data_IF_073291791030
#
_entry.id   IF_073291791030
#
_cell.length_a   1.000
_cell.length_b   1.000
_cell.length_c   1.000
_cell.angle_alpha   90.00
_cell.angle_beta   90.00
_cell.angle_gamma   90.00
#
_symmetry.space_group_name_H-M   'P 1'
#
loop_
_entity.id
_entity.type
_entity.pdbx_description
1 polymer ?
#
# COMPACT_ATOMS: atom_id res chain seq x y z
N UNK A 1 -0.37 22.56 -10.07
CA UNK A 1 0.43 21.09 -10.41
C UNK A 1 -0.54 20.29 -10.03
N UNK A 2 -0.76 19.47 -10.87
CA UNK A 2 -1.95 17.79 -10.84
C UNK A 2 -1.31 16.58 -10.02
N UNK A 3 -1.47 15.75 -9.43
CA UNK A 3 -1.32 14.88 -8.61
C UNK A 3 -2.15 13.77 -9.50
N UNK A 4 -1.35 12.11 -9.54
CA UNK A 4 -2.04 11.08 -9.83
C UNK A 4 -2.16 10.57 -8.85
N UNK A 5 -3.36 10.01 -8.20
CA UNK A 5 -3.56 9.22 -6.86
C UNK A 5 -4.40 7.92 -7.59
N UNK A 6 -3.73 6.52 -7.04
CA UNK A 6 -4.58 5.67 -7.33
C UNK A 6 -4.56 4.84 -6.01
N UNK A 7 -5.78 4.14 -6.26
CA UNK A 7 -6.01 3.29 -4.92
C UNK A 7 -6.54 1.31 -6.17
N UNK A 8 -6.36 0.56 -5.47
CA UNK A 8 -5.88 -0.70 -6.04
C UNK A 8 -6.12 -1.76 -4.42
N UNK A 9 -7.11 -2.32 -5.25
CA UNK A 9 -7.42 -3.30 -4.21
C UNK A 9 -6.65 -4.89 -5.05
N UNK A 10 -5.68 -5.02 -4.93
CA UNK A 10 -4.94 -5.77 -5.31
C UNK A 10 -5.17 -7.75 -5.03
N UNK A 11 -5.59 -7.93 -4.00
CA UNK A 11 -6.45 -9.37 -3.93
C UNK A 11 -5.23 -10.03 -4.21
N UNK A 12 -3.99 -9.72 -3.40
CA UNK A 12 -2.52 -10.67 -2.87
C UNK A 12 -1.91 -9.90 -4.02
N UNK A 13 -0.71 -9.16 -3.69
CA UNK A 13 0.66 -8.57 -4.71
C UNK A 13 1.18 -9.64 -5.09
N UNK A 14 1.44 -10.68 -4.62
CA UNK A 14 2.37 -11.67 -5.23
C UNK A 14 1.51 -12.16 -6.54
N UNK A 15 0.28 -12.35 -6.65
CA UNK A 15 -0.63 -12.81 -7.75
C UNK A 15 -0.54 -11.77 -8.91
N UNK A 16 -1.31 -10.87 -8.58
CA UNK A 16 -1.08 -9.61 -9.31
C UNK A 16 0.62 -8.81 -10.29
N UNK A 17 1.42 -9.57 -9.57
CA UNK A 17 2.95 -9.32 -9.96
C UNK A 17 2.70 -10.20 -11.34
N UNK A 18 2.09 -11.26 -11.35
CA UNK A 18 2.39 -12.14 -12.57
C UNK A 18 1.50 -11.93 -13.44
N UNK A 19 0.51 -10.77 -13.36
CA UNK A 19 -0.38 -10.31 -14.36
C UNK A 19 0.23 -8.63 -14.49
N UNK A 20 1.37 -8.38 -14.82
CA UNK A 20 1.85 -7.18 -14.90
C UNK A 20 1.45 -5.90 -14.36
N UNK A 21 1.59 -5.71 -12.65
CA UNK A 21 1.31 -5.18 -12.02
C UNK A 21 2.86 -3.31 -12.01
N UNK A 22 4.22 -4.41 -11.91
CA UNK A 22 5.09 -3.38 -12.25
C UNK A 22 5.02 -2.70 -13.43
N UNK A 23 4.49 -3.43 -14.50
CA UNK A 23 4.68 -2.76 -15.99
C UNK A 23 3.59 -2.00 -15.97
N UNK A 24 2.36 -1.56 -15.42
CA UNK A 24 1.29 -0.83 -15.06
C UNK A 24 1.19 0.77 -14.61
N UNK A 25 2.27 0.01 -13.37
CA UNK A 25 2.98 1.07 -12.71
C UNK A 25 4.22 2.17 -13.22
N UNK A 26 5.13 1.64 -13.76
CA UNK A 26 6.12 2.01 -14.93
C UNK A 26 5.57 3.01 -16.26
N UNK A 27 4.34 2.48 -16.21
CA UNK A 27 3.92 3.16 -18.06
C UNK A 27 2.59 4.11 -16.88
N UNK A 28 2.25 3.85 -16.38
CA UNK A 28 1.08 5.02 -15.80
C UNK A 28 1.25 5.96 -15.03
N UNK A 29 2.86 5.54 -13.98
CA UNK A 29 3.08 6.84 -13.17
C UNK A 29 2.68 7.65 -12.47
N UNK A 30 1.92 7.05 -11.72
CA UNK A 30 1.02 7.50 -10.24
C UNK A 30 1.68 8.26 -9.60
N UNK A 31 1.19 9.18 -8.78
CA UNK A 31 2.48 9.98 -8.30
C UNK A 31 2.16 9.29 -6.55
N UNK A 32 1.09 8.99 -6.39
CA UNK A 32 0.64 7.49 -5.17
C UNK A 32 -0.30 6.80 -5.30
N UNK A 33 0.11 5.87 -5.06
CA UNK A 33 -0.58 4.55 -5.20
C UNK A 33 -0.52 3.93 -4.05
N UNK A 34 -2.35 3.09 -3.26
CA UNK A 34 -2.26 2.76 -1.78
C UNK A 34 -3.23 1.39 -2.83
N UNK A 35 -2.36 0.62 -2.15
CA UNK A 35 -2.78 -1.00 -2.17
C UNK A 35 -3.36 -1.54 -1.62
N UNK A 36 -4.50 -2.34 -1.44
CA UNK A 36 -5.18 -3.18 -0.20
C UNK A 36 -5.16 -4.49 -0.64
N UNK A 37 -5.12 -5.01 0.56
CA UNK A 37 -4.99 -6.83 0.30
C UNK A 37 -3.57 -7.53 -0.12
N UNK A 38 -2.23 -7.01 0.22
CA UNK A 38 -1.59 -7.33 0.20
C UNK A 38 -1.13 -9.02 0.23
N UNK A 39 -2.10 -9.34 1.43
CA UNK A 39 -1.53 -10.53 1.80
C UNK A 39 -0.41 -11.17 2.27
N UNK A 40 0.46 -9.94 2.27
CA UNK A 40 1.97 -10.37 2.25
C UNK A 40 2.24 -10.27 3.60
N UNK A 41 3.58 -11.16 4.48
CA UNK A 41 4.27 -10.32 5.69
C UNK A 41 5.54 -9.63 5.15
N UNK A 42 6.33 -9.03 6.39
CA UNK A 42 7.34 -8.51 6.13
C UNK A 42 8.43 -9.71 5.29
N UNK A 43 8.52 -10.44 5.39
CA UNK A 43 9.46 -11.69 5.01
C UNK A 43 8.92 -12.10 3.15
N UNK A 44 8.02 -11.49 2.79
CA UNK A 44 7.14 -11.66 1.52
C UNK A 44 7.33 -10.99 1.13
N UNK A 45 8.04 -9.62 1.10
CA UNK A 45 7.85 -8.38 -0.13
C UNK A 45 8.93 -9.07 -1.28
N UNK A 46 8.20 -9.11 -2.43
CA UNK A 46 9.10 -9.85 -3.64
C UNK A 46 9.98 -8.61 -3.79
N UNK A 47 10.99 -9.00 -4.43
CA UNK A 47 12.10 -8.48 -4.96
C UNK A 47 12.25 -7.61 -6.04
N UNK A 48 11.26 -8.15 -7.00
CA UNK A 48 11.24 -7.22 -8.23
C UNK A 48 10.24 -5.71 -7.73
N UNK A 49 9.97 -5.43 -6.70
CA UNK A 49 9.62 -4.65 -6.47
C UNK A 49 10.51 -2.78 -6.50
N UNK A 50 11.47 -3.26 -6.25
CA UNK A 50 12.99 -2.71 -6.34
C UNK A 50 13.25 -1.94 -7.44
N UNK A 51 12.54 -2.78 -8.86
CA UNK A 51 12.77 -2.35 -9.98
C UNK A 51 11.97 -0.66 -10.01
N UNK A 52 11.07 -0.55 -9.30
CA UNK A 52 10.51 0.72 -8.72
C UNK A 52 10.80 1.42 -8.11
N UNK A 53 12.53 2.09 -8.16
CA UNK A 53 13.10 2.84 -7.53
C UNK A 53 12.92 3.89 -7.61
N UNK A 54 12.15 5.08 -8.05
CA UNK A 54 11.26 6.29 -8.20
C UNK A 54 10.31 6.50 -7.13
N UNK A 55 9.84 4.94 -6.30
CA UNK A 55 9.04 5.00 -5.71
C UNK A 55 9.67 4.94 -3.96
N UNK A 56 9.31 5.42 -3.22
CA UNK A 56 8.93 4.64 -1.73
C UNK A 56 8.09 4.06 -1.37
N UNK A 57 8.60 3.14 -0.62
CA UNK A 57 7.33 2.55 -0.75
C UNK A 57 6.96 1.54 1.02
N UNK A 58 5.81 1.60 1.34
CA UNK A 58 5.84 1.68 3.09
C UNK A 58 4.34 0.41 2.94
N UNK A 59 4.75 0.04 4.29
CA UNK A 59 3.78 -1.08 4.45
C UNK A 59 3.26 -1.00 5.69
N UNK A 60 2.03 -2.11 6.10
CA UNK A 60 1.54 -2.25 6.99
C UNK A 60 0.61 -3.93 7.00
N UNK A 61 1.29 -4.32 7.56
CA UNK A 61 1.28 -6.20 6.98
C UNK A 61 0.15 -6.23 8.63
N UNK A 62 -0.89 -7.41 8.24
CA UNK A 62 -1.55 -8.05 8.80
C UNK A 62 -0.94 -8.72 10.42
N UNK A 63 -0.85 -8.75 11.62
CA UNK A 63 -0.59 -9.77 12.37
C UNK A 63 -0.75 -11.30 11.63
N UNK A 64 -2.08 -11.55 10.81
CA UNK A 64 -2.27 -12.28 10.72
C UNK A 64 -1.61 -12.66 8.99
N UNK A 65 -1.37 -14.45 9.35
CA UNK A 65 -0.82 -14.36 7.78
C UNK A 65 -1.51 -14.61 6.85
N UNK A 66 -1.29 -14.03 4.89
CA UNK A 66 -1.91 -14.50 4.12
C UNK A 66 -3.62 -13.49 3.94
N UNK A 67 -3.34 -12.56 4.80
CA UNK A 67 -4.62 -11.96 5.65
C UNK A 67 -4.44 -9.82 4.99
N UNK A 68 -5.27 -9.37 4.66
CA UNK A 68 -5.12 -8.00 4.60
C UNK A 68 -3.91 -7.74 4.32
N UNK A 69 -3.67 -6.11 4.82
CA UNK A 69 -2.35 -6.05 4.27
C UNK A 69 -2.60 -4.52 3.29
N UNK A 70 -1.59 -3.38 3.91
CA UNK A 70 -2.03 -2.40 2.65
C UNK A 70 -0.07 -1.84 2.79
N UNK A 71 -0.01 -1.16 1.17
CA UNK A 71 0.72 -0.66 0.82
C UNK A 71 0.84 0.59 0.66
N UNK A 72 1.88 1.22 0.73
CA UNK A 72 1.69 2.86 -0.09
C UNK A 72 2.79 3.07 -1.19
N UNK A 73 2.33 3.52 -2.33
CA UNK A 73 4.09 3.26 -3.42
C UNK A 73 3.83 4.85 -3.42
N UNK A 74 5.12 5.59 -3.13
CA UNK A 74 5.44 6.87 -3.79
C UNK A 74 6.29 7.57 -3.66
N UNK A 75 5.88 8.70 -4.80
CA UNK A 75 7.04 9.50 -5.48
C UNK A 75 7.46 10.46 -4.72
N UNK A 76 6.23 11.00 -3.92
CA UNK A 76 6.97 12.08 -3.03
C UNK A 76 7.18 11.67 -1.90
N UNK A 77 8.08 12.30 -1.40
CA UNK A 77 8.56 12.02 0.50
C UNK A 77 7.64 12.88 1.61
N UNK A 78 6.94 11.81 2.12
CA UNK A 78 6.33 12.60 3.10
C UNK A 78 6.58 12.65 4.34
N UNK A 79 5.75 13.87 4.82
CA UNK A 79 6.51 14.43 6.31
C UNK A 79 6.55 13.47 7.48
N UNK A 80 5.27 12.89 7.34
CA UNK A 80 4.93 11.91 8.47
C UNK A 80 4.58 10.24 7.81
N UNK A 81 4.86 8.52 8.16
CA UNK A 81 3.52 8.06 8.42
C UNK A 81 3.69 7.13 9.04
N UNK A 82 2.17 6.76 9.49
CA UNK A 82 1.79 5.91 10.65
C UNK A 82 0.93 4.58 10.00
N UNK A 83 0.78 3.56 10.56
CA UNK A 83 -0.09 2.65 10.25
C UNK A 83 -1.28 2.43 10.81
N UNK A 84 -1.85 3.16 11.90
CA UNK A 84 -3.03 3.41 12.88
C UNK A 84 -3.25 4.40 13.34
N UNK A 85 -4.35 4.57 13.63
CA UNK A 85 -5.10 5.54 14.66
C UNK A 85 -4.83 5.48 16.09
N UNK A 86 -3.88 4.47 16.47
CA UNK A 86 -3.85 4.35 17.92
C UNK A 86 -4.32 3.17 18.83
N UNK A 87 -5.36 2.58 17.89
CA UNK A 87 -5.98 1.74 18.41
C UNK A 87 -5.26 0.16 18.04
N UNK A 88 -4.23 -0.07 19.10
CA UNK A 88 -3.81 -1.80 19.19
C UNK A 88 -4.70 -3.01 18.44
N UNK A 89 -5.74 -2.77 18.70
CA UNK A 89 -6.53 -4.03 18.32
C UNK A 89 -7.00 -3.79 17.04
N UNK A 90 -7.05 -2.82 16.19
CA UNK A 90 -7.35 -2.33 14.93
C UNK A 90 -6.42 -2.40 14.35
N UNK A 91 -5.13 -1.59 15.12
CA UNK A 91 -4.31 -1.28 14.39
C UNK A 91 -3.63 -2.67 13.65
N UNK A 92 -3.74 -3.58 14.52
CA UNK A 92 -2.41 -4.79 14.14
C UNK A 92 -3.17 -5.47 12.74
N UNK A 93 -3.84 -5.33 12.14
CA UNK A 93 -4.69 -6.12 11.22
C UNK A 93 -4.30 -5.01 9.41
N UNK A 94 -3.35 -4.61 9.49
CA UNK A 94 -2.50 -3.94 8.21
C UNK A 94 -3.83 -3.64 7.71
N UNK A 95 -4.67 -2.19 7.81
CA UNK A 95 -5.66 -1.86 7.25
C UNK A 95 -5.29 -0.20 6.66
N UNK A 96 -4.62 0.13 7.37
CA UNK A 96 -4.12 1.79 6.98
C UNK A 96 -3.03 2.37 7.14
N UNK A 97 -2.55 3.22 6.11
CA UNK A 97 -1.27 3.48 5.95
C UNK A 97 -2.20 5.38 5.61
N UNK A 98 -0.97 5.74 6.88
CA UNK A 98 -1.39 7.38 6.61
C UNK A 98 -0.46 8.11 6.47
N UNK A 99 -0.29 9.25 5.58
CA UNK A 99 1.01 9.38 5.10
C UNK A 99 0.72 10.90 5.11
N UNK A 100 1.54 11.94 5.54
CA UNK A 100 1.21 13.26 5.85
C UNK A 100 2.57 14.20 4.38
N UNK A 101 1.84 14.99 4.06
CA UNK A 101 2.53 15.56 2.90
C UNK A 101 1.81 16.88 3.11
N UNK A 102 2.77 17.75 2.85
CA UNK A 102 3.37 19.25 2.87
C UNK A 102 1.70 20.27 2.65
N UNK A 103 1.22 19.65 1.43
CA UNK A 103 -0.33 20.45 1.87
C UNK A 103 -1.66 19.67 1.48
N UNK A 104 -1.19 18.02 2.13
CA UNK A 104 -2.16 16.81 2.02
C UNK A 104 -2.04 16.05 2.78
N UNK A 105 -3.08 15.38 3.58
CA UNK A 105 -2.89 13.86 4.16
C UNK A 105 -3.37 12.61 3.02
N UNK A 106 -3.03 11.77 2.83
CA UNK A 106 -3.56 10.84 2.21
C UNK A 106 -3.67 9.47 2.71
N UNK A 107 -4.53 9.17 2.84
CA UNK A 107 -4.82 7.67 3.69
C UNK A 107 -5.16 6.91 2.73
N UNK A 108 -5.02 5.50 3.18
CA UNK A 108 -4.98 4.51 2.32
C UNK A 108 -5.43 3.40 3.47
N UNK A 109 -6.90 3.33 3.09
CA UNK A 109 -7.69 2.47 4.19
C UNK A 109 -8.32 0.98 3.16
N UNK A 110 -8.01 -0.17 3.77
CA UNK A 110 -8.79 -1.62 3.71
C UNK A 110 -9.91 -1.47 4.17
N UNK A 111 -11.29 -1.46 3.31
CA UNK A 111 -12.35 -1.99 4.09
C UNK A 111 -12.72 -3.20 3.99
N UNK A 112 -12.61 -4.30 4.75
CA UNK A 112 -12.86 -5.43 4.47
C UNK A 112 -14.09 -5.95 4.02
N UNK A 113 -14.12 -6.93 3.18
CA UNK A 113 -16.07 -7.36 3.01
C UNK A 113 -16.53 -7.49 3.98
N UNK A 114 -17.73 -7.33 4.14
CA UNK A 114 -18.94 -7.56 5.60
C UNK A 114 -19.61 -8.92 5.28
N UNK A 115 -19.13 -9.77 4.90
CA UNK A 115 -18.96 -10.82 3.72
C UNK A 115 -19.48 -12.23 5.57
N UNK A 116 -20.08 -12.79 5.98
CA UNK A 116 -20.68 -13.58 6.74
C UNK A 116 -19.70 -14.59 6.67
#
# INVERSE_FOLDING_TARGET
MKLLLWSWNVNGLRAVLNKGFIEIIQREQPDILGIQETKLQEHQIPKELNTLNEYLIYWSHSSRKGYSGTGLFTKLLPLNFSTGFGNPEFDCEGRINIAEYFKFIYLNIYFPNGQK
#
